data_IF_773890063121
#
_entry.id   IF_773890063121
#
_cell.length_a   1.000
_cell.length_b   1.000
_cell.length_c   1.000
_cell.angle_alpha   90.00
_cell.angle_beta   90.00
_cell.angle_gamma   90.00
#
_symmetry.space_group_name_H-M   'P 1'
#
loop_
_entity.id
_entity.type
_entity.pdbx_description
1 polymer ?
#
# COMPACT_ATOMS: atom_id res chain seq x y z
N UNK A 1 -0.94 3.39 -26.66
CA UNK A 1 -1.41 2.15 -26.26
C UNK A 1 -2.11 2.21 -24.84
N UNK A 2 -3.47 1.39 -25.06
CA UNK A 2 -4.26 1.39 -23.99
C UNK A 2 -3.34 -0.02 -23.08
N UNK A 3 -3.13 0.24 -21.93
CA UNK A 3 -2.61 -1.22 -21.02
C UNK A 3 -3.68 -1.78 -20.34
N UNK A 4 -3.87 -3.11 -20.93
CA UNK A 4 -4.83 -4.06 -21.04
C UNK A 4 -4.51 -5.15 -19.78
N UNK A 5 -2.97 -5.41 -19.71
CA UNK A 5 -2.68 -6.82 -18.41
C UNK A 5 -1.46 -6.26 -17.62
N UNK A 6 -1.31 -6.98 -16.73
CA UNK A 6 -0.74 -6.13 -15.43
C UNK A 6 1.10 -6.37 -16.16
N UNK A 7 0.86 -7.96 -16.81
CA UNK A 7 2.70 -8.19 -17.92
C UNK A 7 3.27 -6.70 -18.35
N UNK A 8 1.72 -6.06 -18.46
CA UNK A 8 2.04 -4.53 -19.30
C UNK A 8 2.71 -3.64 -18.85
N UNK A 9 2.53 -3.24 -17.97
CA UNK A 9 3.27 -2.55 -16.86
C UNK A 9 4.51 -2.13 -16.68
N UNK A 10 5.00 -1.30 -16.50
CA UNK A 10 6.67 -1.12 -16.20
C UNK A 10 6.68 -1.36 -14.73
N UNK A 11 6.80 -2.52 -13.78
CA UNK A 11 6.65 -2.94 -12.83
C UNK A 11 8.18 -3.70 -12.41
N UNK A 12 9.00 -3.79 -11.06
CA UNK A 12 10.18 -4.73 -11.05
C UNK A 12 9.28 -6.29 -11.19
N UNK A 13 10.60 -7.17 -11.32
CA UNK A 13 10.48 -8.64 -11.50
C UNK A 13 9.92 -8.99 -10.17
N UNK A 14 9.98 -8.65 -8.94
CA UNK A 14 9.81 -8.71 -7.41
C UNK A 14 8.51 -8.46 -7.60
N UNK A 15 7.58 -6.83 -7.99
CA UNK A 15 6.45 -6.98 -7.89
C UNK A 15 5.28 -7.99 -8.82
N UNK A 16 6.35 -7.84 -10.00
CA UNK A 16 5.83 -8.70 -11.09
C UNK A 16 5.40 -9.84 -10.30
N UNK A 17 5.97 -11.26 -9.79
CA UNK A 17 5.89 -12.83 -9.39
C UNK A 17 4.63 -11.67 -8.24
N UNK A 18 4.69 -10.97 -7.41
CA UNK A 18 4.23 -10.77 -6.03
C UNK A 18 2.60 -10.81 -6.68
N UNK A 19 2.34 -10.12 -8.30
CA UNK A 19 0.85 -10.16 -8.84
C UNK A 19 0.30 -11.35 -9.37
N UNK A 20 1.50 -12.02 -10.41
CA UNK A 20 0.73 -13.07 -10.84
C UNK A 20 0.78 -14.30 -9.88
N UNK A 21 1.43 -14.77 -8.47
CA UNK A 21 0.83 -15.29 -7.75
C UNK A 21 -0.77 -15.16 -7.29
N UNK A 22 -0.80 -14.04 -7.50
CA UNK A 22 -2.63 -13.34 -7.01
C UNK A 22 -3.55 -14.06 -7.89
N UNK A 23 -2.71 -14.60 -9.12
CA UNK A 23 -3.75 -15.07 -10.24
C UNK A 23 -4.28 -13.72 -11.33
N UNK A 24 -3.41 -12.07 -11.00
CA UNK A 24 -3.73 -11.46 -12.18
C UNK A 24 -3.29 -11.15 -13.25
N UNK A 25 -4.17 -10.86 -13.92
CA UNK A 25 -3.95 -11.47 -15.09
C UNK A 25 -4.84 -10.27 -16.57
N UNK A 26 -5.71 -9.67 -15.92
CA UNK A 26 -6.44 -8.42 -16.97
C UNK A 26 -6.78 -7.34 -15.65
N UNK A 27 -6.50 -5.93 -16.57
CA UNK A 27 -6.97 -4.80 -15.11
C UNK A 27 -8.03 -4.42 -15.36
N UNK A 28 -8.90 -4.46 -14.23
CA UNK A 28 -10.00 -3.78 -14.00
C UNK A 28 -9.95 -2.51 -14.51
N UNK A 29 -10.72 -2.11 -15.38
CA UNK A 29 -11.01 0.07 -15.57
C UNK A 29 -9.97 0.96 -15.03
N UNK A 30 -10.76 0.84 -13.15
CA UNK A 30 -9.96 1.53 -12.31
C UNK A 30 -8.56 1.47 -12.31
N UNK A 31 -8.31 0.04 -12.52
CA UNK A 31 -6.74 -0.40 -12.33
C UNK A 31 -5.94 0.58 -13.43
N UNK A 32 -6.41 0.25 -14.72
CA UNK A 32 -5.86 0.39 -16.35
C UNK A 32 -5.46 1.93 -16.26
N UNK A 33 -6.88 2.86 -15.80
CA UNK A 33 -6.77 4.28 -16.06
C UNK A 33 -5.78 4.68 -14.82
N UNK A 34 -5.81 4.41 -13.20
CA UNK A 34 -4.86 4.97 -12.39
C UNK A 34 -3.42 4.54 -12.11
N UNK A 35 -3.23 3.32 -12.16
CA UNK A 35 -1.84 2.66 -12.34
C UNK A 35 -0.75 3.27 -13.26
N UNK A 36 -0.84 4.32 -14.13
CA UNK A 36 0.57 4.67 -14.82
C UNK A 36 0.16 6.23 -14.42
N UNK A 37 -0.88 7.07 -14.12
CA UNK A 37 -0.52 7.78 -13.70
C UNK A 37 -0.01 7.73 -11.82
N UNK A 38 -0.44 7.12 -11.41
CA UNK A 38 0.56 7.13 -9.82
C UNK A 38 1.75 6.57 -9.69
N UNK A 39 2.36 5.49 -11.11
CA UNK A 39 3.64 5.68 -11.28
C UNK A 39 4.04 6.68 -11.65
N UNK A 40 3.88 6.99 -12.67
CA UNK A 40 4.54 9.21 -12.72
C UNK A 40 4.33 10.09 -11.58
N UNK A 41 3.97 9.64 -10.49
CA UNK A 41 3.75 10.24 -8.93
C UNK A 41 3.02 11.42 -9.35
N UNK A 42 1.88 11.12 -10.60
CA UNK A 42 0.49 12.29 -10.14
C UNK A 42 -0.27 12.11 -9.17
N UNK A 43 -1.39 12.67 -8.82
CA UNK A 43 -2.36 13.29 -7.83
C UNK A 43 -3.66 12.17 -9.17
N UNK A 44 -4.39 11.59 -8.47
CA UNK A 44 -5.74 10.61 -9.19
C UNK A 44 -6.59 10.57 -7.86
N UNK A 45 -7.87 11.12 -8.80
CA UNK A 45 -9.29 10.45 -7.60
C UNK A 45 -9.53 9.51 -8.64
N UNK A 46 -9.94 8.46 -7.75
CA UNK A 46 -10.77 7.16 -8.05
C UNK A 46 -11.99 7.22 -7.69
N UNK A 47 -12.99 7.12 -8.79
CA UNK A 47 -14.50 6.43 -8.47
C UNK A 47 -14.50 5.58 -9.27
N UNK A 48 -14.86 4.44 -8.53
CA UNK A 48 -15.88 2.95 -8.75
C UNK A 48 -15.95 2.11 -7.47
N UNK A 49 -16.89 1.34 -7.84
CA UNK A 49 -17.55 0.39 -6.86
C UNK A 49 -16.73 -0.57 -6.23
N UNK A 50 -16.97 -1.12 -4.85
CA UNK A 50 -16.42 -2.33 -3.71
C UNK A 50 -16.46 -3.24 -4.97
N UNK A 51 -15.09 -4.07 -4.78
CA UNK A 51 -14.68 -5.15 -5.52
C UNK A 51 -14.24 -4.91 -7.24
N UNK A 52 -14.02 -3.69 -7.37
CA UNK A 52 -13.31 -3.59 -8.73
C UNK A 52 -11.92 -3.17 -8.77
N UNK A 53 -11.04 -4.24 -7.57
CA UNK A 53 -10.11 -3.98 -7.22
C UNK A 53 -9.05 -2.71 -7.15
N UNK A 54 -9.87 -1.84 -6.68
CA UNK A 54 -9.06 -0.02 -5.96
C UNK A 54 -8.16 -0.25 -5.37
N UNK A 55 -7.77 -1.40 -4.33
CA UNK A 55 -6.39 -1.37 -3.60
C UNK A 55 -5.21 -2.09 -4.36
N UNK A 56 -5.75 -2.67 -5.39
CA UNK A 56 -4.99 -3.17 -6.40
C UNK A 56 -4.18 -1.90 -7.38
N UNK A 57 -5.26 -0.97 -7.85
CA UNK A 57 -5.11 0.53 -8.53
C UNK A 57 -3.94 1.34 -7.88
N UNK A 58 -4.00 1.23 -6.59
CA UNK A 58 -3.31 2.36 -5.91
C UNK A 58 -2.12 1.51 -5.05
N UNK A 59 -2.32 0.19 -4.43
CA UNK A 59 -1.06 -0.66 -3.79
C UNK A 59 -0.17 -0.71 -4.66
N UNK A 60 -0.03 -1.10 -5.77
CA UNK A 60 0.96 -2.10 -7.01
C UNK A 60 1.70 -0.83 -7.15
N UNK A 61 1.30 0.90 -7.77
CA UNK A 61 2.43 2.07 -7.72
C UNK A 61 3.36 2.14 -6.39
N UNK A 62 2.40 2.06 -5.46
CA UNK A 62 3.10 2.37 -3.75
C UNK A 62 4.15 1.54 -3.53
N UNK A 63 3.77 0.45 -4.42
CA UNK A 63 4.67 -0.55 -3.54
C UNK A 63 5.98 -0.50 -4.41
N UNK A 64 5.86 -0.21 -5.94
CA UNK A 64 6.73 -0.05 -7.12
C UNK A 64 7.93 0.99 -6.40
N UNK A 65 6.88 1.98 -6.43
CA UNK A 65 7.82 3.31 -5.87
C UNK A 65 8.60 3.67 -4.63
N UNK A 66 8.35 2.65 -3.82
CA UNK A 66 9.11 3.05 -2.38
C UNK A 66 10.51 1.77 -2.43
N UNK A 67 11.23 2.85 -2.06
CA UNK A 67 12.86 2.30 -1.59
C UNK A 67 12.79 0.97 -0.30
N UNK A 68 12.82 0.24 -0.12
CA UNK A 68 12.93 -0.67 0.01
C UNK A 68 14.53 -0.86 1.09
N UNK A 69 15.15 -0.51 0.63
CA UNK A 69 16.50 0.01 1.80
C UNK A 69 16.70 0.91 2.92
N UNK A 70 15.71 1.81 2.51
CA UNK A 70 15.16 2.70 3.86
C UNK A 70 14.00 2.80 4.19
N UNK A 71 14.69 2.49 5.52
CA UNK A 71 13.27 1.80 6.55
C UNK A 71 12.46 2.90 7.40
N UNK A 72 12.47 3.95 6.60
CA UNK A 72 11.12 4.97 7.05
C UNK A 72 10.12 4.42 6.56
N UNK A 73 8.99 5.15 7.28
CA UNK A 73 7.78 5.33 6.21
C UNK A 73 7.65 6.28 5.20
N UNK A 74 7.33 5.11 4.06
CA UNK A 74 7.17 6.41 2.75
C UNK A 74 5.93 6.42 2.21
N UNK A 75 4.71 5.43 2.55
CA UNK A 75 3.65 5.05 1.99
C UNK A 75 2.74 5.32 3.53
N UNK A 76 1.41 6.18 2.99
CA UNK A 76 -0.06 6.22 4.24
C UNK A 76 -0.76 5.62 3.39
N UNK A 77 -1.85 4.87 4.10
CA UNK A 77 -3.13 4.64 3.38
C UNK A 77 -4.36 4.66 4.56
N UNK A 78 -4.59 5.60 4.57
CA UNK A 78 -5.97 5.81 4.92
C UNK A 78 -7.05 5.12 5.10
N UNK A 79 -7.86 4.42 6.02
CA UNK A 79 -9.07 3.33 5.96
C UNK A 79 -10.08 4.01 7.08
N UNK A 80 -11.01 3.82 6.71
CA UNK A 80 -12.97 4.08 7.64
C UNK A 80 -12.14 3.17 9.28
N UNK A 81 -12.20 1.96 8.89
CA UNK A 81 -12.09 0.90 9.81
C UNK A 81 -11.13 0.04 9.90
N UNK A 82 -10.91 -0.22 10.84
CA UNK A 82 -9.58 -1.19 11.64
C UNK A 82 -9.88 -3.07 10.36
N UNK A 83 -11.01 -3.56 10.08
CA UNK A 83 -11.27 -4.35 8.91
C UNK A 83 -10.67 -3.86 7.83
N UNK A 84 -10.83 -2.49 7.19
CA UNK A 84 -10.55 -2.19 5.66
C UNK A 84 -8.92 -2.15 6.18
N UNK A 85 -8.47 -1.41 7.00
CA UNK A 85 -6.80 -1.11 7.66
C UNK A 85 -6.22 -2.57 7.21
N UNK A 86 -7.22 -3.63 8.19
CA UNK A 86 -6.03 -5.12 7.93
C UNK A 86 -6.18 -5.39 6.78
N UNK A 87 -7.75 -5.54 5.77
CA UNK A 87 -7.89 -6.14 4.56
C UNK A 87 -6.52 -5.33 3.64
N UNK A 88 -6.88 -4.39 3.74
CA UNK A 88 -5.80 -3.44 2.41
C UNK A 88 -3.72 -3.14 3.23
N UNK A 89 -3.52 -4.05 4.41
CA UNK A 89 -2.43 -4.03 4.46
C UNK A 89 -2.24 -5.26 3.83
N UNK A 90 -3.30 -6.17 3.84
CA UNK A 90 -2.71 -7.82 3.79
C UNK A 90 -2.39 -7.49 2.11
N UNK A 91 -3.63 -7.11 1.34
CA UNK A 91 -3.33 -6.85 -0.17
C UNK A 91 -2.14 -6.45 -0.40
N UNK A 92 -1.34 -5.05 -0.04
CA UNK A 92 -0.20 -5.00 -0.01
C UNK A 92 0.87 -5.49 0.15
N UNK A 93 0.64 -6.17 1.19
CA UNK A 93 1.51 -7.65 1.74
C UNK A 93 1.98 -8.50 0.48
N UNK A 94 0.87 -8.43 -0.08
CA UNK A 94 0.98 -9.87 -1.43
C UNK A 94 1.51 -9.27 -2.34
N UNK A 95 1.25 -8.21 -2.57
CA UNK A 95 2.30 -7.31 -3.87
C UNK A 95 3.70 -7.28 -3.72
N UNK A 96 3.78 -6.92 -2.26
CA UNK A 96 5.50 -7.01 -1.74
C UNK A 96 5.95 -7.82 -1.40
N UNK A 97 5.65 -9.00 -1.37
CA UNK A 97 5.76 -10.45 -0.73
C UNK A 97 7.18 -10.88 -1.29
N UNK A 98 7.51 -10.76 -2.61
CA UNK A 98 8.96 -10.85 -2.94
C UNK A 98 9.90 -9.56 -3.11
N UNK A 99 9.70 -8.36 -2.04
CA UNK A 99 10.50 -7.64 -1.91
C UNK A 99 10.69 -7.16 -0.29
N UNK A 100 11.92 -6.43 0.09
CA UNK A 100 12.19 -6.40 1.36
C UNK A 100 11.19 -5.42 2.24
N UNK A 101 9.96 -4.78 1.35
CA UNK A 101 8.84 -3.96 2.38
C UNK A 101 8.49 -4.76 2.87
N UNK A 102 7.49 -3.82 4.20
CA UNK A 102 7.11 -4.21 5.48
C UNK A 102 5.95 -3.38 5.38
N UNK A 103 5.02 -3.69 5.45
CA UNK A 103 3.34 -3.00 5.73
C UNK A 103 2.96 -3.09 6.79
N UNK A 104 2.76 -2.06 7.66
CA UNK A 104 2.11 -2.46 9.21
C UNK A 104 0.14 -1.88 9.17
N UNK A 105 -0.29 -2.79 9.63
CA UNK A 105 -1.67 -2.39 9.76
C UNK A 105 -1.51 -0.95 11.25
N UNK A 106 -2.47 0.05 11.45
CA UNK A 106 -1.84 0.72 12.49
C UNK A 106 -3.94 1.13 12.70
N UNK A 107 -4.38 0.50 13.95
CA UNK A 107 -5.68 0.74 14.09
C UNK A 107 -6.01 0.93 15.87
N UNK A 108 -6.97 1.28 16.52
CA UNK A 108 -7.55 1.15 17.14
C UNK A 108 -7.74 -0.08 18.40
N UNK A 109 -8.51 -0.13 19.15
CA UNK A 109 -8.23 -1.71 19.86
C UNK A 109 -7.78 -2.95 19.87
N UNK A 110 -6.01 -1.95 19.26
CA UNK A 110 -5.09 -3.36 19.93
C UNK A 110 -4.15 -2.37 20.93
N UNK A 111 -3.30 -2.93 21.43
CA UNK A 111 -2.17 -2.10 21.81
C UNK A 111 -1.33 -1.42 21.29
N UNK A 112 -1.52 -0.42 21.79
CA UNK A 112 -0.47 0.50 21.19
C UNK A 112 1.31 0.44 21.05
N UNK A 113 1.32 -0.37 22.12
CA UNK A 113 2.82 -0.82 21.97
C UNK A 113 3.08 -1.89 21.15
N UNK A 114 2.23 -2.74 20.81
CA UNK A 114 2.35 -3.90 19.64
C UNK A 114 3.10 -2.83 18.57
N UNK A 115 2.12 -1.64 17.99
CA UNK A 115 2.54 -1.24 16.79
C UNK A 115 3.54 -0.11 16.86
N UNK A 116 3.87 0.50 18.24
CA UNK A 116 5.39 1.23 18.41
C UNK A 116 6.36 0.15 18.21
N UNK A 117 6.62 -1.02 18.64
CA UNK A 117 7.34 -1.79 18.90
C UNK A 117 7.95 -2.75 17.01
N UNK A 118 6.60 -2.42 16.67
CA UNK A 118 6.74 -2.92 15.19
C UNK A 118 7.32 -1.56 14.31
N UNK A 119 6.96 -0.99 14.09
CA UNK A 119 7.22 0.80 13.76
C UNK A 119 8.79 0.91 14.15
N UNK A 120 9.08 0.36 15.30
CA UNK A 120 11.13 0.95 15.58
C UNK A 120 11.70 -0.43 14.89
N UNK A 121 11.08 -1.72 14.66
CA UNK A 121 11.44 -2.63 13.83
C UNK A 121 12.06 -1.88 12.36
N UNK A 122 11.39 -0.84 11.37
CA UNK A 122 11.38 -0.42 9.99
C UNK A 122 10.61 -0.72 9.52
N UNK A 123 9.53 -0.02 9.17
CA UNK A 123 8.17 -0.26 8.46
C UNK A 123 7.95 0.80 6.89
N UNK A 124 8.25 0.50 5.96
CA UNK A 124 7.83 1.56 4.51
C UNK A 124 6.45 1.76 4.31
N UNK A 125 5.24 1.21 4.69
CA UNK A 125 4.11 1.27 4.40
C UNK A 125 3.29 1.26 5.79
N UNK A 126 2.64 1.95 6.40
CA UNK A 126 1.49 2.19 6.94
C UNK A 126 -0.11 2.07 6.71
N UNK A 127 -0.67 1.48 7.10
CA UNK A 127 -2.29 1.67 6.83
C UNK A 127 -3.23 1.54 7.38
N UNK A 128 -3.97 2.98 7.98
CA UNK A 128 -4.48 3.12 9.75
C UNK A 128 -5.30 3.32 9.73
N UNK A 129 -6.06 3.43 10.57
CA UNK A 129 -7.38 4.64 10.95
C UNK A 129 -6.85 5.95 11.17
N UNK A 130 -7.81 6.89 10.95
CA UNK A 130 -6.98 8.10 11.25
C UNK A 130 -6.89 8.50 12.66
N UNK A 131 -7.76 7.88 13.68
CA UNK A 131 -7.65 8.04 14.99
C UNK A 131 -6.60 7.68 15.22
N UNK A 132 -6.21 6.79 15.19
CA UNK A 132 -4.65 5.75 15.62
C UNK A 132 -3.34 6.50 15.06
N UNK A 133 -3.34 6.57 13.65
CA UNK A 133 -2.36 7.20 13.18
C UNK A 133 -1.87 8.62 13.94
N UNK A 134 -3.36 9.84 13.86
CA UNK A 134 -2.89 10.67 14.68
C UNK A 134 -2.04 10.26 15.97
N UNK A 135 -2.83 9.44 17.06
CA UNK A 135 -2.23 9.26 18.50
C UNK A 135 -0.64 8.86 18.20
N UNK A 136 -0.28 8.03 16.93
CA UNK A 136 1.21 7.77 16.83
C UNK A 136 1.92 8.97 16.45
N UNK A 137 1.42 9.93 15.66
CA UNK A 137 2.64 11.09 15.18
C UNK A 137 2.39 12.02 16.49
N UNK A 138 1.18 12.39 17.10
CA UNK A 138 1.04 13.48 18.52
C UNK A 138 2.49 12.57 19.45
N UNK A 139 2.28 11.22 19.59
CA UNK A 139 3.67 10.34 20.04
C UNK A 139 5.32 10.50 19.38
N UNK A 140 4.94 10.76 18.76
CA UNK A 140 6.90 10.96 17.62
C UNK A 140 6.62 9.29 17.40
N UNK A 141 6.32 8.52 17.69
CA UNK A 141 6.12 7.07 17.40
C UNK A 141 6.17 6.64 16.01
N UNK A 142 5.46 7.27 15.17
CA UNK A 142 5.37 7.43 13.27
C UNK A 142 6.10 8.79 12.90
N UNK A 143 7.09 9.22 12.15
CA UNK A 143 7.19 10.20 11.40
C UNK A 143 7.11 9.72 9.75
N UNK A 144 6.47 11.10 9.32
CA UNK A 144 6.12 11.38 8.08
C UNK A 144 6.76 12.88 7.50
N UNK A 145 7.93 12.92 8.17
CA UNK A 145 8.59 14.41 7.59
C UNK A 145 9.63 13.57 6.44
N UNK A 146 9.76 14.29 5.56
CA UNK A 146 10.48 13.50 4.37
C UNK A 146 12.10 13.95 4.74
#
# INVERSE_FOLDING_TARGET
>A
MQIENFKDLPLTPEVKKGIEELGFTELFPIQAQAIMPLLEGKDVIGQAQTGTGKTAAFGIPMVERIDPTNKRVQGLVLAPTRELAIQVAQRISRFSKYTQLKVLPVYGGESINKQIHALQKGVHIVVGTPGRVIDHLKRGTLNLSS
#
